data_IF_357828066240
#
_entry.id   IF_357828066240
#
_cell.length_a   1.000
_cell.length_b   1.000
_cell.length_c   1.000
_cell.angle_alpha   90.00
_cell.angle_beta   90.00
_cell.angle_gamma   90.00
#
_symmetry.space_group_name_H-M   'P 1'
#
loop_
_entity.id
_entity.type
_entity.pdbx_description
1 polymer ?
#
# COMPACT_ATOMS: atom_id res chain seq x y z
N UNK A 1 2.00 -10.26 6.13
CA UNK A 1 0.55 -10.90 5.88
C UNK A 1 0.03 -9.92 5.79
N UNK A 2 -0.59 -10.04 4.34
CA UNK A 2 -1.85 -9.03 3.69
C UNK A 2 -2.94 -9.03 4.34
N UNK A 3 -3.94 -8.11 4.47
CA UNK A 3 -5.47 -7.90 5.15
C UNK A 3 -5.69 -8.51 3.54
N UNK A 4 -6.09 -9.62 3.97
CA UNK A 4 -7.59 -10.36 3.03
C UNK A 4 -8.91 -9.72 3.42
N UNK A 5 -9.17 -9.27 2.57
CA UNK A 5 -10.68 -8.12 2.63
C UNK A 5 -10.37 -7.10 3.10
N UNK A 6 -9.12 -6.53 2.94
CA UNK A 6 -8.59 -4.97 2.73
C UNK A 6 -8.61 -4.15 1.73
N UNK A 7 -9.62 -2.99 1.59
CA UNK A 7 -8.84 -2.07 0.86
C UNK A 7 -8.02 -1.33 1.06
N UNK A 8 -7.53 -0.11 -0.09
CA UNK A 8 -6.90 1.01 0.47
C UNK A 8 -7.10 2.42 -0.82
N UNK A 9 -7.00 3.53 -0.44
CA UNK A 9 -7.30 4.54 -1.12
C UNK A 9 -5.43 5.34 -0.66
N UNK A 10 -4.77 5.21 -1.66
CA UNK A 10 -3.51 6.06 -1.22
C UNK A 10 -2.97 6.97 -2.42
N UNK A 11 -2.33 8.00 -2.02
CA UNK A 11 -0.98 8.59 -2.75
C UNK A 11 -0.04 8.09 -2.19
N UNK A 12 1.05 7.71 -3.56
CA UNK A 12 2.48 7.74 -2.87
C UNK A 12 3.32 7.91 -3.58
N UNK A 13 4.28 8.28 -2.62
CA UNK A 13 5.79 8.95 -3.30
C UNK A 13 6.59 8.24 -2.71
N UNK A 14 8.03 8.26 -3.37
CA UNK A 14 9.29 7.32 -2.18
C UNK A 14 9.54 7.72 -0.76
N UNK A 15 8.75 8.96 -0.76
CA UNK A 15 9.09 9.56 0.71
C UNK A 15 7.56 10.46 1.12
N UNK A 16 6.63 9.92 0.69
CA UNK A 16 5.03 10.54 1.06
C UNK A 16 4.42 9.47 0.60
N UNK A 17 3.44 9.29 1.92
CA UNK A 17 2.07 8.60 1.53
C UNK A 17 0.88 9.23 1.87
N UNK A 18 -0.22 9.25 1.82
CA UNK A 18 -1.34 9.48 2.32
C UNK A 18 -2.83 8.96 2.23
N UNK A 19 -3.39 8.77 2.93
CA UNK A 19 -5.15 8.05 2.60
C UNK A 19 -5.43 6.79 3.59
N UNK A 20 -6.38 6.26 2.72
CA UNK A 20 -7.56 5.31 3.86
C UNK A 20 -6.88 4.01 3.24
N UNK A 21 -6.98 3.19 4.46
CA UNK A 21 -7.23 1.83 4.66
C UNK A 21 -8.51 1.58 4.96
N UNK A 22 -9.43 0.55 4.87
CA UNK A 22 -10.46 0.16 5.35
C UNK A 22 -10.35 -1.64 4.92
N UNK A 23 -10.73 -2.31 6.42
CA UNK A 23 -11.27 -3.70 5.82
C UNK A 23 -12.74 -3.50 6.00
N UNK A 24 -13.09 -4.36 5.76
CA UNK A 24 -14.67 -4.67 5.31
C UNK A 24 -15.25 -5.25 6.82
N UNK A 25 -15.21 -5.40 7.47
CA UNK A 25 -15.47 -5.82 9.33
C UNK A 25 -14.68 -5.65 10.12
N UNK A 26 -13.69 -4.66 9.86
CA UNK A 26 -12.84 -4.27 11.20
C UNK A 26 -12.69 -2.96 11.19
N UNK A 27 -12.87 -1.79 10.69
CA UNK A 27 -12.50 -0.80 10.59
C UNK A 27 -11.63 0.20 9.62
N UNK A 28 -11.13 0.86 9.87
CA UNK A 28 -10.33 1.47 8.90
C UNK A 28 -8.94 2.60 9.77
N UNK A 29 -7.59 2.72 9.16
CA UNK A 29 -6.58 3.60 8.86
C UNK A 29 -6.34 4.46 8.46
N UNK A 30 -6.19 5.43 8.98
CA UNK A 30 -5.89 6.93 7.80
C UNK A 30 -4.20 6.73 8.55
N UNK A 31 -3.67 6.77 7.56
CA UNK A 31 -1.94 7.03 7.32
C UNK A 31 -1.50 8.30 6.62
N UNK A 32 -0.03 9.51 7.30
CA UNK A 32 -0.14 10.21 6.56
C UNK A 32 1.73 9.68 6.85
N UNK A 33 2.28 9.44 5.86
CA UNK A 33 3.83 9.55 5.92
C UNK A 33 4.57 10.93 5.16
N UNK A 34 5.40 11.46 6.08
CA UNK A 34 6.60 12.57 5.32
C UNK A 34 7.53 12.35 5.69
N UNK A 35 8.44 11.98 4.47
CA UNK A 35 10.15 11.92 5.35
C UNK A 35 9.84 11.14 6.16
N UNK A 36 10.76 11.15 7.49
CA UNK A 36 11.00 9.97 8.36
C UNK A 36 9.32 9.94 9.13
N UNK A 37 8.72 10.91 9.36
CA UNK A 37 7.64 11.63 10.01
C UNK A 37 6.31 10.04 9.78
N UNK A 38 5.79 9.30 10.50
CA UNK A 38 4.90 8.69 10.55
C UNK A 38 3.76 9.39 11.48
N UNK A 39 2.43 9.22 10.74
CA UNK A 39 1.37 9.12 11.45
C UNK A 39 0.44 8.31 11.36
N UNK A 40 -0.67 7.95 12.28
CA UNK A 40 -1.15 7.27 11.85
C UNK A 40 -2.81 6.78 13.00
N UNK A 41 -3.90 7.01 12.30
CA UNK A 41 -5.17 7.37 13.19
C UNK A 41 -5.87 6.05 12.71
N UNK A 42 -6.34 5.25 13.62
CA UNK A 42 -6.83 4.24 13.70
C UNK A 42 -8.44 4.52 13.93
N UNK A 43 -9.40 4.21 13.47
CA UNK A 43 -10.68 4.07 13.64
C UNK A 43 -11.25 2.41 13.46
N UNK A 44 -10.85 1.82 14.35
CA UNK A 44 -11.26 0.62 14.60
C UNK A 44 -10.51 -0.59 14.02
N UNK A 45 -9.74 -0.50 13.64
CA UNK A 45 -8.69 -1.40 13.15
C UNK A 45 -7.91 -2.10 14.58
N UNK A 46 -7.83 -1.68 15.41
CA UNK A 46 -7.34 -2.47 16.68
C UNK A 46 -7.54 -3.57 16.95
N UNK A 47 -9.15 -3.19 17.68
CA UNK A 47 -9.91 -4.33 17.67
C UNK A 47 -9.71 -5.77 17.15
N UNK A 48 -9.85 -5.21 15.74
CA UNK A 48 -9.23 -7.03 15.08
C UNK A 48 -7.91 -7.36 14.91
N UNK A 49 -6.79 -6.88 15.24
CA UNK A 49 -5.79 -6.68 15.45
C UNK A 49 -4.40 -7.15 16.67
N UNK A 50 -5.47 -6.82 17.60
CA UNK A 50 -5.06 -6.84 19.20
C UNK A 50 -3.44 -7.70 19.45
N UNK A 51 -3.63 -9.02 18.44
CA UNK A 51 -2.10 -9.67 18.87
C UNK A 51 -0.93 -8.92 17.96
N UNK A 52 -1.28 -8.30 16.81
CA UNK A 52 0.20 -7.70 16.32
C UNK A 52 0.20 -6.23 16.26
N UNK A 53 -0.61 -5.41 16.76
CA UNK A 53 -0.32 -4.31 16.69
C UNK A 53 -0.66 -3.59 18.30
N UNK A 54 -0.47 -4.53 19.14
CA UNK A 54 0.44 -4.90 20.77
C UNK A 54 -0.04 -3.49 21.83
N UNK A 55 -1.25 -2.89 21.25
CA UNK A 55 -2.11 -1.96 22.31
C UNK A 55 -3.32 -1.65 22.68
N UNK A 56 -3.57 -2.15 23.39
CA UNK A 56 -5.38 -2.12 24.26
C UNK A 56 -5.32 0.12 23.65
N UNK A 57 -6.25 -0.27 22.53
CA UNK A 57 -6.43 1.14 22.09
C UNK A 57 -4.88 2.17 21.80
N UNK A 58 -4.68 1.65 20.77
CA UNK A 58 -3.78 3.02 19.88
C UNK A 58 -4.69 4.62 19.80
N UNK A 59 -4.65 5.02 21.27
CA UNK A 59 -4.84 6.30 21.22
C UNK A 59 -6.16 6.61 20.57
N UNK A 60 -7.49 6.31 21.13
CA UNK A 60 -8.59 6.70 21.22
C UNK A 60 -8.56 8.41 20.66
N UNK A 61 -9.14 8.73 19.53
CA UNK A 61 -9.06 10.07 19.09
C UNK A 61 -7.43 10.60 18.45
N UNK A 62 -6.78 10.31 18.85
CA UNK A 62 -5.68 11.10 18.65
C UNK A 62 -4.57 9.81 17.30
N UNK A 63 -3.50 11.38 16.87
CA UNK A 63 -2.82 10.54 15.96
C UNK A 63 -1.54 10.01 16.68
N UNK A 64 -0.97 8.65 17.20
CA UNK A 64 -0.05 8.27 16.96
C UNK A 64 1.40 8.67 15.92
N UNK A 65 2.29 9.59 16.41
CA UNK A 65 3.50 10.05 15.79
C UNK A 65 4.91 8.81 16.27
N UNK A 66 5.51 9.36 15.03
CA UNK A 66 7.06 8.77 15.74
C UNK A 66 7.67 8.25 13.82
N UNK A 67 8.47 8.13 14.27
CA UNK A 67 9.49 7.39 13.24
C UNK A 67 9.20 5.63 12.73
N UNK A 68 9.88 5.75 11.71
CA UNK A 68 10.14 3.86 11.35
C UNK A 68 10.88 3.04 12.18
N UNK A 69 11.75 3.79 13.11
CA UNK A 69 12.59 3.29 13.64
C UNK A 69 12.00 2.88 14.90
N UNK A 70 11.08 2.85 15.22
CA UNK A 70 10.17 2.52 15.87
C UNK A 70 9.15 1.81 15.59
N UNK A 71 9.01 0.30 16.15
CA UNK A 71 8.42 -1.35 15.47
C UNK A 71 6.76 -0.65 15.47
N UNK A 72 5.90 -0.58 15.88
CA UNK A 72 4.98 0.38 15.87
C UNK A 72 5.04 1.08 14.51
N UNK A 73 5.83 1.95 14.81
CA UNK A 73 5.20 3.22 13.36
C UNK A 73 5.71 2.34 12.37
N UNK A 74 6.64 1.50 12.37
CA UNK A 74 6.98 0.35 11.47
C UNK A 74 6.17 -0.25 10.47
N UNK A 75 5.31 -1.20 11.65
CA UNK A 75 4.21 -1.64 11.39
C UNK A 75 2.90 -0.91 10.33
N UNK A 76 2.32 0.12 10.85
CA UNK A 76 1.87 1.71 10.66
C UNK A 76 2.17 1.76 9.22
N UNK A 77 3.72 2.14 9.04
CA UNK A 77 3.68 2.86 7.44
C UNK A 77 3.80 1.70 6.15
N UNK A 78 4.12 0.53 6.68
CA UNK A 78 3.85 -0.91 6.22
C UNK A 78 2.88 -0.66 4.88
N UNK A 79 1.58 -0.14 5.73
CA UNK A 79 0.66 -0.44 4.62
C UNK A 79 0.30 0.38 3.63
N UNK A 80 1.75 1.46 3.04
CA UNK A 80 1.50 2.78 2.62
C UNK A 80 2.20 1.54 1.21
N UNK A 81 2.70 0.44 1.54
CA UNK A 81 3.83 -0.68 0.23
C UNK A 81 4.77 0.35 -0.45
N UNK A 82 5.37 1.44 0.09
CA UNK A 82 6.29 2.14 -0.25
C UNK A 82 7.34 1.47 -1.05
N UNK A 83 8.08 0.20 -0.94
CA UNK A 83 8.69 -0.59 -1.13
C UNK A 83 8.57 -0.96 -2.95
N UNK A 84 6.98 -1.32 -2.71
CA UNK A 84 6.54 -1.74 -4.56
C UNK A 84 7.52 -0.78 -5.57
N UNK A 85 7.45 0.44 -4.91
CA UNK A 85 8.16 1.14 -5.97
C UNK A 85 9.68 1.24 -5.82
N UNK A 86 10.47 1.00 -5.18
CA UNK A 86 11.92 1.00 -4.65
C UNK A 86 12.58 -0.46 -4.99
N UNK A 87 11.54 -1.60 -4.85
CA UNK A 87 12.30 -2.20 -5.18
C UNK A 87 12.13 -3.02 -6.82
N UNK A 88 12.26 -4.13 -7.59
CA UNK A 88 11.29 -4.74 -8.71
C UNK A 88 10.85 -5.94 -7.64
N UNK A 89 9.59 -6.63 -8.50
CA UNK A 89 8.97 -7.83 -7.98
C UNK A 89 9.71 -8.81 -8.36
N UNK A 90 9.97 -9.49 -7.64
CA UNK A 90 11.42 -10.83 -7.86
C UNK A 90 10.51 -12.09 -8.24
N UNK A 91 8.98 -12.41 -7.95
CA UNK A 91 7.98 -13.61 -7.86
C UNK A 91 8.65 -14.58 -7.10
N UNK A 92 9.57 -15.01 -6.76
CA UNK A 92 10.20 -15.30 -5.48
C UNK A 92 11.16 -16.78 -6.36
N UNK A 93 11.52 -15.81 -7.51
CA UNK A 93 12.75 -16.52 -8.59
C UNK A 93 13.44 -15.80 -9.50
N UNK A 94 14.92 -15.91 -9.82
CA UNK A 94 15.50 -15.18 -10.19
C UNK A 94 15.53 -15.60 -11.97
N UNK A 95 14.61 -16.44 -12.32
CA UNK A 95 14.35 -16.97 -13.76
C UNK A 95 12.83 -16.73 -13.91
N UNK A 96 11.94 -15.70 -13.52
CA UNK A 96 10.69 -15.85 -14.18
C UNK A 96 10.64 -15.15 -14.92
N UNK A 97 10.17 -15.80 -16.00
CA UNK A 97 10.15 -14.76 -17.04
C UNK A 97 8.48 -14.60 -17.39
N UNK A 98 8.98 -12.63 -17.47
CA UNK A 98 7.96 -12.21 -18.05
C UNK A 98 7.09 -12.40 -19.74
N UNK A 99 6.18 -12.61 -19.65
CA UNK A 99 5.45 -13.12 -20.72
C UNK A 99 4.29 -11.47 -21.48
N UNK A 100 4.75 -11.20 -22.39
CA UNK A 100 3.46 -9.80 -22.82
C UNK A 100 2.65 -10.52 -23.84
N UNK A 101 1.19 -10.06 -23.06
CA UNK A 101 0.18 -10.56 -23.74
C UNK A 101 -0.44 -9.78 -25.23
N UNK A 102 -1.83 -9.85 -25.35
CA UNK A 102 -1.98 -8.90 -26.68
C UNK A 102 -2.63 -8.04 -25.80
N UNK A 103 -2.31 -6.88 -27.05
CA UNK A 103 -3.52 -5.11 -26.54
C UNK A 103 -4.86 -5.62 -26.02
N UNK A 104 -5.38 -4.83 -24.99
CA UNK A 104 -6.79 -5.36 -24.51
C UNK A 104 -6.97 -4.01 -23.88
N UNK A 105 -8.43 -3.77 -23.50
CA UNK A 105 -8.80 -2.83 -23.16
C UNK A 105 -8.97 -2.74 -21.47
N UNK A 106 -8.41 -2.62 -20.42
CA UNK A 106 -8.58 -2.71 -19.26
C UNK A 106 -9.24 -1.44 -18.49
N UNK A 107 -10.26 -1.18 -17.76
CA UNK A 107 -11.00 -0.08 -17.08
C UNK A 107 -10.96 1.24 -18.43
N UNK A 108 -11.33 0.93 -19.40
CA UNK A 108 -11.57 1.75 -20.71
C UNK A 108 -10.26 2.17 -21.60
N UNK A 109 -9.23 2.05 -21.08
CA UNK A 109 -7.99 2.29 -21.89
C UNK A 109 -7.39 1.32 -22.41
N UNK A 110 -6.58 1.27 -23.62
CA UNK A 110 -5.92 0.22 -24.11
C UNK A 110 -4.27 0.42 -23.01
N UNK A 111 -4.25 -1.26 -23.26
CA UNK A 111 -3.15 -1.77 -22.20
C UNK A 111 -2.53 -2.70 -22.75
N UNK A 112 -1.24 -3.55 -22.26
CA UNK A 112 -0.93 -4.53 -23.19
C UNK A 112 -0.39 -5.46 -21.39
N UNK A 113 -1.20 -6.47 -21.30
CA UNK A 113 -1.02 -7.40 -20.14
C UNK A 113 0.93 -7.91 -20.77
N UNK A 114 1.49 -7.88 -18.93
CA UNK A 114 2.95 -8.16 -18.67
C UNK A 114 2.52 -9.60 -17.89
N UNK A 115 2.79 -10.25 -17.81
CA UNK A 115 2.37 -11.43 -16.81
C UNK A 115 3.43 -12.36 -16.60
N UNK A 116 3.58 -12.75 -15.25
CA UNK A 116 4.74 -13.08 -14.78
C UNK A 116 4.13 -14.26 -13.52
N UNK A 117 4.72 -15.85 -13.68
CA UNK A 117 3.89 -16.96 -13.30
C UNK A 117 5.37 -17.57 -12.56
N UNK A 118 4.92 -18.25 -11.43
CA UNK A 118 5.64 -19.03 -10.91
C UNK A 118 5.46 -19.45 -9.15
N UNK A 119 5.45 -20.95 -9.22
CA UNK A 119 5.28 -21.74 -8.01
C UNK A 119 3.42 -21.77 -8.05
N UNK A 120 2.81 -21.35 -8.67
CA UNK A 120 1.65 -21.66 -9.08
C UNK A 120 0.32 -20.55 -8.81
N UNK A 121 1.00 -19.61 -8.73
CA UNK A 121 1.37 -17.76 -8.50
C UNK A 121 1.53 -16.81 -9.50
N UNK A 122 0.57 -16.11 -9.80
CA UNK A 122 0.47 -15.00 -10.84
C UNK A 122 0.73 -13.63 -11.07
N UNK A 123 0.87 -12.92 -11.57
CA UNK A 123 0.89 -11.43 -11.38
C UNK A 123 0.58 -11.15 -12.77
N UNK A 124 0.03 -10.09 -13.25
CA UNK A 124 -0.27 -9.38 -14.41
C UNK A 124 -0.21 -7.80 -14.29
N UNK A 125 0.57 -7.54 -15.18
CA UNK A 125 0.68 -5.51 -14.77
C UNK A 125 0.59 -5.21 -16.43
N UNK A 126 -0.83 -4.15 -16.11
CA UNK A 126 -1.18 -3.73 -17.27
C UNK A 126 -0.33 -2.09 -17.36
N UNK A 127 0.13 -2.29 -18.67
CA UNK A 127 1.31 -1.40 -18.81
C UNK A 127 0.39 -0.27 -20.20
N UNK A 128 0.04 0.92 -19.93
CA UNK A 128 -0.68 1.12 -20.73
C UNK A 128 0.29 1.49 -22.45
N UNK A 129 -0.55 1.21 -23.63
CA UNK A 129 -0.41 1.55 -24.72
C UNK A 129 0.02 2.87 -25.72
N UNK A 130 -0.99 3.80 -25.43
CA UNK A 130 -1.23 5.11 -25.29
C UNK A 130 -0.07 6.13 -24.56
N UNK A 131 0.46 6.94 -25.51
CA UNK A 131 1.23 7.84 -24.36
C UNK A 131 2.82 7.43 -23.46
N UNK A 132 3.04 7.62 -22.39
CA UNK A 132 3.60 7.44 -21.45
C UNK A 132 3.60 5.89 -21.07
N UNK A 133 4.21 4.71 -21.38
CA UNK A 133 3.86 3.39 -20.49
C UNK A 133 3.66 3.07 -19.10
N UNK A 134 2.96 3.72 -18.75
CA UNK A 134 2.29 3.68 -17.37
C UNK A 134 1.54 2.28 -17.39
N UNK A 135 2.08 1.89 -15.51
CA UNK A 135 1.46 0.92 -15.05
C UNK A 135 0.15 1.25 -14.72
N UNK A 136 -1.28 1.02 -15.22
CA UNK A 136 -2.47 1.74 -14.98
C UNK A 136 -3.63 0.28 -13.79
N UNK A 137 -2.84 -0.91 -13.91
CA UNK A 137 -3.56 -1.75 -13.36
C UNK A 137 -3.13 -3.21 -13.35
N UNK A 138 -3.17 -4.10 -11.75
CA UNK A 138 -2.03 -5.07 -11.61
C UNK A 138 -3.11 -6.12 -11.00
N UNK A 139 -3.32 -7.29 -11.76
CA UNK A 139 -3.95 -8.59 -10.66
C UNK A 139 -2.95 -9.64 -10.47
N UNK A 140 -3.29 -10.13 -9.11
CA UNK A 140 -2.64 -10.73 -8.74
C UNK A 140 -3.40 -11.82 -7.99
N UNK A 141 -2.78 -13.11 -8.05
CA UNK A 141 -3.02 -14.41 -7.39
C UNK A 141 -2.40 -14.37 -5.83
N UNK A 142 -1.30 -13.46 -5.64
CA UNK A 142 -0.44 -13.89 -4.61
C UNK A 142 -1.24 -13.28 -3.68
N UNK A 143 -1.65 -13.97 -2.26
CA UNK A 143 -1.88 -13.70 -0.84
C UNK A 143 -1.20 -12.00 -0.46
N UNK A 144 0.01 -11.80 -0.46
CA UNK A 144 0.53 -10.55 -0.18
C UNK A 144 1.02 -9.42 -1.45
N UNK A 145 0.30 -9.93 -2.12
CA UNK A 145 0.17 -8.64 -3.20
C UNK A 145 -1.69 -8.30 -3.78
N UNK A 146 -1.88 -7.68 -3.68
CA UNK A 146 -3.40 -7.64 -3.52
C UNK A 146 -3.32 -6.76 -5.13
N UNK A 147 -4.91 -6.47 -5.34
CA UNK A 147 -5.25 -6.36 -6.29
C UNK A 147 -4.74 -4.78 -6.43
N UNK A 148 -4.65 -3.78 -7.77
CA UNK A 148 -4.66 -2.61 -7.32
C UNK A 148 -5.09 -1.82 -8.84
N UNK A 149 -5.29 -0.31 -8.51
CA UNK A 149 -5.33 0.45 -9.58
C UNK A 149 -4.34 1.69 -9.70
N UNK A 150 -3.71 2.01 -10.84
CA UNK A 150 -2.64 3.19 -10.73
C UNK A 150 -3.13 4.22 -11.26
N UNK A 151 -3.12 5.68 -10.48
CA UNK A 151 -3.28 6.55 -11.48
C UNK A 151 -2.73 7.88 -10.70
N UNK A 152 -2.99 8.70 -11.36
CA UNK A 152 -1.95 10.41 -10.45
C UNK A 152 -0.82 10.45 -11.20
N UNK A 153 -0.04 9.89 -11.52
CA UNK A 153 0.78 10.00 -12.00
C UNK A 153 1.10 11.17 -12.59
N UNK A 154 2.67 11.43 -11.90
CA UNK A 154 3.25 13.00 -11.42
C UNK A 154 2.85 13.84 -10.87
N UNK A 155 1.73 13.49 -10.45
CA UNK A 155 1.10 14.61 -9.22
C UNK A 155 1.76 14.22 -7.67
N UNK A 156 2.22 15.51 -7.15
CA UNK A 156 2.59 15.60 -5.68
C UNK A 156 1.57 14.75 -4.44
N UNK A 157 1.98 14.19 -4.07
CA UNK A 157 1.26 13.56 -2.66
C UNK A 157 0.94 14.44 -1.84
N UNK A 158 1.92 15.18 -1.63
CA UNK A 158 0.52 16.57 -0.89
C UNK A 158 0.53 16.13 0.96
N UNK A 159 1.11 14.93 1.16
CA UNK A 159 1.53 14.86 2.55
C UNK A 159 1.55 15.95 3.76
N UNK A 160 0.76 16.19 4.49
CA UNK A 160 1.08 16.77 5.85
C UNK A 160 0.61 16.57 7.11
N UNK A 161 1.42 17.34 8.14
CA UNK A 161 1.11 16.71 9.79
C UNK A 161 -0.23 16.94 9.70
N UNK A 162 -1.12 15.90 10.36
CA UNK A 162 -2.54 16.13 10.57
C UNK A 162 -2.98 16.94 11.60
N UNK A 163 -4.34 17.63 11.35
CA UNK A 163 -4.94 18.73 12.48
C UNK A 163 -5.31 18.20 13.39
N UNK A 164 -5.53 17.03 14.16
CA UNK A 164 -6.07 16.30 15.48
C UNK A 164 -5.22 16.82 16.06
N UNK A 165 -5.24 15.68 17.56
CA UNK A 165 -4.66 15.82 18.27
C UNK A 165 -3.25 14.82 18.17
N UNK A 166 -1.98 14.93 18.27
CA UNK A 166 -1.28 14.06 17.99
C UNK A 166 -0.26 13.68 19.38
N UNK A 167 -0.12 12.12 19.60
CA UNK A 167 0.54 11.40 20.51
C UNK A 167 2.03 11.04 20.17
N UNK A 168 3.05 11.04 20.52
CA UNK A 168 4.44 10.51 20.29
C UNK A 168 4.00 8.61 20.50
N UNK A 169 3.82 7.91 19.68
CA UNK A 169 3.85 6.59 19.47
C UNK A 169 5.20 5.77 21.15
N UNK A 170 4.59 5.07 21.85
CA UNK A 170 5.67 4.44 23.06
C UNK A 170 6.47 4.18 22.74
N UNK A 171 7.73 4.40 23.41
CA UNK A 171 9.00 3.60 23.85
C UNK A 171 8.97 2.31 23.98
N UNK A 172 9.67 1.78 23.16
CA UNK A 172 9.67 0.20 23.53
C UNK A 172 10.63 -0.38 24.40
#
# INVERSE_FOLDING_TARGET
>A
MTCSGASSDLKVSATECVGTVQTKDKGSLETVIKGDDVWALDSGLADGFDAEIGSDRLFADAWPHGTEDNALMKSLASWCHREQFTEPDTLGGTDSEVTEGKVTTVDGRQAVPLVTTANGESVTWYAATTGEPLLVRQDSTRDDMPEGVFSGFGTTVGAAKPSGTVQEAPEE
#
